data_IF_200726180566
#
_entry.id   IF_200726180566
#
_cell.length_a   1.000
_cell.length_b   1.000
_cell.length_c   1.000
_cell.angle_alpha   90.00
_cell.angle_beta   90.00
_cell.angle_gamma   90.00
#
_symmetry.space_group_name_H-M   'P 1'
#
loop_
_entity.id
_entity.type
_entity.pdbx_description
1 polymer ?
#
# COMPACT_ATOMS: atom_id res chain seq x y z
N UNK A 1 3.96 -42.17 17.29
CA UNK A 1 4.25 -42.77 15.54
C UNK A 1 2.57 -42.19 14.97
N UNK A 2 1.30 -42.83 15.77
CA UNK A 2 0.56 -42.32 14.57
C UNK A 2 -0.58 -40.85 15.02
N UNK A 3 0.07 -40.33 15.98
CA UNK A 3 -0.23 -38.67 15.93
C UNK A 3 0.80 -38.17 14.60
N UNK A 4 2.08 -38.22 14.42
CA UNK A 4 2.66 -37.51 13.50
C UNK A 4 2.32 -37.38 11.88
N UNK A 5 2.03 -39.51 11.75
CA UNK A 5 1.09 -39.81 10.54
C UNK A 5 -0.31 -38.95 10.13
N UNK A 6 -1.36 -38.62 10.92
CA UNK A 6 -2.49 -38.07 11.20
C UNK A 6 -2.04 -36.12 10.55
N UNK A 7 -1.10 -35.69 11.79
CA UNK A 7 -0.72 -34.64 10.93
C UNK A 7 0.04 -34.33 9.67
N UNK A 8 0.46 -35.22 8.98
CA UNK A 8 1.09 -35.17 7.25
C UNK A 8 -0.01 -35.22 6.09
N UNK A 9 -0.73 -35.75 6.69
CA UNK A 9 -1.96 -36.07 5.42
C UNK A 9 -3.35 -34.97 6.00
N UNK A 10 -3.52 -34.67 7.13
CA UNK A 10 -4.15 -33.39 7.45
C UNK A 10 -3.16 -31.92 6.63
N UNK A 11 -2.12 -31.97 6.90
CA UNK A 11 -1.32 -30.48 6.16
C UNK A 11 -1.63 -30.18 4.60
N UNK A 12 -1.61 -31.81 3.90
CA UNK A 12 -1.39 -31.49 2.33
C UNK A 12 -2.86 -31.00 1.95
N UNK A 13 -3.69 -31.23 2.39
CA UNK A 13 -5.73 -31.26 2.60
C UNK A 13 -5.79 -29.81 2.59
N UNK A 14 -5.61 -29.31 4.08
CA UNK A 14 -5.67 -28.02 4.89
C UNK A 14 -4.60 -26.82 4.40
N UNK A 15 -4.01 -27.43 3.35
CA UNK A 15 -3.15 -25.51 2.47
C UNK A 15 -4.18 -25.73 1.44
N UNK A 16 -4.38 -26.36 0.77
CA UNK A 16 -5.49 -26.11 -0.51
C UNK A 16 -6.74 -25.57 0.07
N UNK A 17 -7.38 -26.21 0.96
CA UNK A 17 -8.20 -25.43 1.70
C UNK A 17 -8.53 -23.60 1.92
N UNK A 18 -7.45 -23.48 3.00
CA UNK A 18 -7.00 -22.71 3.42
C UNK A 18 -6.89 -21.10 2.51
N UNK A 19 -6.35 -21.62 1.44
CA UNK A 19 -5.70 -20.97 -0.28
C UNK A 19 -7.19 -20.62 -0.95
N UNK A 20 -7.83 -21.36 -0.89
CA UNK A 20 -9.22 -21.55 -1.57
C UNK A 20 -10.23 -20.82 -0.75
N UNK A 21 -10.65 -20.59 0.54
CA UNK A 21 -10.85 -20.38 1.09
C UNK A 21 -10.31 -18.36 1.23
N UNK A 22 -9.44 -18.17 1.38
CA UNK A 22 -8.50 -16.63 1.35
C UNK A 22 -8.74 -16.20 -0.18
N UNK A 23 -8.72 -17.15 -1.18
CA UNK A 23 -9.17 -16.35 -2.26
C UNK A 23 -10.77 -15.74 -2.83
N UNK A 24 -11.16 -16.83 -1.57
CA UNK A 24 -12.72 -16.97 -2.03
C UNK A 24 -12.91 -15.43 -1.22
N UNK A 25 -12.35 -15.22 0.02
CA UNK A 25 -12.66 -13.78 1.03
C UNK A 25 -11.87 -12.58 0.30
N UNK A 26 -11.07 -12.81 -0.50
CA UNK A 26 -10.55 -11.27 -1.39
C UNK A 26 -11.62 -11.33 -2.33
N UNK A 27 -12.21 -12.18 -3.38
CA UNK A 27 -13.30 -12.18 -4.25
C UNK A 27 -14.54 -11.32 -3.41
N UNK A 28 -14.96 -11.94 -2.41
CA UNK A 28 -16.28 -11.55 -1.66
C UNK A 28 -15.99 -9.82 -1.04
N UNK A 29 -14.77 -9.22 -0.65
CA UNK A 29 -14.14 -8.09 -0.67
C UNK A 29 -15.12 -7.13 -1.12
N UNK A 30 -16.77 -6.27 -1.39
CA UNK A 30 -16.74 -5.51 -1.85
C UNK A 30 -16.15 -4.26 -1.23
N UNK A 31 -16.06 -3.62 -2.89
CA UNK A 31 -15.26 -2.61 -2.96
C UNK A 31 -15.72 -1.49 -2.01
N UNK A 32 -15.06 -1.09 -1.13
CA UNK A 32 -15.47 0.20 0.18
C UNK A 32 -15.63 1.43 -0.63
N UNK A 33 -16.38 2.28 -0.22
CA UNK A 33 -16.10 3.65 -0.84
C UNK A 33 -14.70 3.96 -0.49
N UNK A 34 -13.94 4.86 -1.58
CA UNK A 34 -13.17 5.81 -1.17
C UNK A 34 -13.01 6.79 -0.04
N UNK A 35 -12.67 7.12 0.81
CA UNK A 35 -12.38 8.37 1.90
C UNK A 35 -11.08 8.59 1.76
N UNK A 36 -11.65 10.63 2.13
CA UNK A 36 -10.48 10.89 2.11
C UNK A 36 -9.31 10.33 3.18
N UNK A 37 -8.38 10.57 2.61
CA UNK A 37 -6.90 10.07 4.06
C UNK A 37 -6.00 11.26 3.82
N UNK A 38 -5.94 12.36 5.19
CA UNK A 38 -5.00 12.64 4.85
C UNK A 38 -3.35 12.14 5.29
N UNK A 39 -2.70 12.51 4.10
CA UNK A 39 -1.39 12.30 4.40
C UNK A 39 -0.54 12.73 4.14
N UNK A 40 0.70 12.99 4.93
CA UNK A 40 1.67 14.05 4.81
C UNK A 40 3.17 14.17 3.50
N UNK A 41 3.04 15.37 3.14
CA UNK A 41 3.89 15.45 2.19
C UNK A 41 5.31 14.97 2.27
N UNK A 42 5.69 14.56 1.12
CA UNK A 42 7.42 14.45 1.06
C UNK A 42 7.90 15.33 1.72
N UNK A 43 9.16 14.81 2.14
CA UNK A 43 10.33 15.96 3.36
C UNK A 43 11.57 16.27 2.27
N UNK A 44 11.74 15.68 1.03
CA UNK A 44 13.01 15.38 0.23
C UNK A 44 12.82 15.53 -1.07
N UNK A 45 13.31 17.15 -1.68
CA UNK A 45 13.14 17.62 -2.54
C UNK A 45 15.04 16.84 -3.42
N UNK A 46 14.85 16.71 -5.31
CA UNK A 46 16.39 17.05 -5.59
C UNK A 46 16.50 17.81 -6.61
N UNK A 47 17.52 18.09 -6.15
CA UNK A 47 17.81 19.44 -6.54
C UNK A 47 17.84 19.94 -8.57
N UNK A 48 17.44 20.76 -8.97
CA UNK A 48 17.03 20.82 -10.52
C UNK A 48 15.65 20.40 -10.69
N UNK A 49 15.11 19.11 -9.72
CA UNK A 49 14.17 18.57 -10.17
C UNK A 49 12.41 19.82 -9.94
N UNK A 50 11.71 18.77 -10.58
CA UNK A 50 10.14 19.53 -9.66
C UNK A 50 10.00 18.76 -8.58
N UNK A 51 9.36 19.59 -7.79
CA UNK A 51 8.98 18.84 -6.76
C UNK A 51 7.32 19.09 -5.85
N UNK A 52 6.33 17.84 -5.76
CA UNK A 52 5.50 18.40 -5.21
C UNK A 52 5.31 19.01 -3.86
N UNK A 53 4.83 20.01 -3.68
CA UNK A 53 4.47 19.87 -2.15
C UNK A 53 2.69 20.23 -1.88
N UNK A 54 2.18 18.47 -0.78
CA UNK A 54 0.75 18.70 -0.80
C UNK A 54 0.66 18.93 0.59
N UNK A 55 -0.70 19.34 0.38
CA UNK A 55 -1.35 19.64 1.74
C UNK A 55 -2.92 19.34 1.65
N UNK A 56 -3.37 17.97 2.38
CA UNK A 56 -4.61 17.52 2.13
C UNK A 56 -5.11 18.27 3.89
N UNK A 57 -6.27 18.69 3.88
CA UNK A 57 -7.32 18.65 4.90
C UNK A 57 -8.96 17.98 4.72
N UNK A 58 -9.19 16.67 4.85
CA UNK A 58 -10.18 16.49 4.75
C UNK A 58 -11.49 17.26 5.87
N UNK A 59 -12.58 16.97 4.77
CA UNK A 59 -13.63 17.61 5.74
C UNK A 59 -14.15 15.67 6.73
N UNK A 60 -14.78 16.42 7.74
CA UNK A 60 -15.05 15.50 8.83
C UNK A 60 -16.12 14.60 8.34
N UNK A 61 -16.96 15.46 7.11
CA UNK A 61 -18.21 15.01 6.84
C UNK A 61 -18.26 15.54 5.32
N UNK A 62 -18.13 14.51 3.94
CA UNK A 62 -17.80 14.30 2.89
C UNK A 62 -18.86 15.06 2.19
N UNK A 63 -20.19 14.72 2.49
CA UNK A 63 -21.47 15.44 1.76
C UNK A 63 -21.83 17.20 2.22
N UNK A 64 -21.13 17.88 3.33
CA UNK A 64 -21.07 18.86 3.89
C UNK A 64 -20.84 19.75 2.81
N UNK A 65 -21.24 20.81 2.10
CA UNK A 65 -21.05 21.57 0.59
C UNK A 65 -19.74 22.52 1.39
N UNK A 66 -18.54 23.05 0.67
CA UNK A 66 -17.66 24.07 1.66
C UNK A 66 -16.79 25.05 0.31
N UNK A 67 -16.69 25.87 0.49
CA UNK A 67 -15.73 26.61 -0.14
C UNK A 67 -13.89 27.17 0.15
N UNK A 68 -13.14 26.69 0.46
CA UNK A 68 -11.69 26.78 0.61
C UNK A 68 -11.02 27.72 -0.04
N UNK A 69 -9.95 28.37 0.80
CA UNK A 69 -8.61 29.12 -0.06
C UNK A 69 -7.39 28.71 0.70
N UNK A 70 -6.31 28.31 -0.17
CA UNK A 70 -4.49 27.98 0.55
C UNK A 70 -3.97 29.06 0.40
N UNK A 71 -3.35 29.29 1.28
CA UNK A 71 -2.39 30.06 1.81
C UNK A 71 -0.84 29.03 1.80
N UNK A 72 0.10 29.13 0.88
CA UNK A 72 1.41 28.60 1.60
C UNK A 72 2.49 29.61 1.91
N UNK A 73 3.16 29.63 2.95
CA UNK A 73 3.87 30.26 3.75
C UNK A 73 5.58 29.52 3.80
N UNK A 74 6.54 30.41 3.24
CA UNK A 74 7.51 29.44 3.58
C UNK A 74 8.75 30.58 4.53
N UNK A 75 9.33 29.98 5.26
CA UNK A 75 10.52 30.26 6.20
C UNK A 75 11.43 29.48 6.37
N UNK A 76 13.13 30.12 5.36
CA UNK A 76 14.19 29.64 5.24
C UNK A 76 14.96 29.02 6.28
N UNK A 77 15.92 28.17 6.07
CA UNK A 77 16.28 27.45 7.62
C UNK A 77 17.30 28.85 8.00
N UNK A 78 17.20 29.30 9.21
CA UNK A 78 17.65 30.49 9.82
C UNK A 78 16.87 31.80 10.20
N UNK A 79 15.99 32.06 9.57
CA UNK A 79 14.80 32.99 9.81
C UNK A 79 13.88 32.61 10.62
N UNK A 80 13.34 33.41 11.07
CA UNK A 80 12.46 33.24 12.12
C UNK A 80 10.96 33.38 11.75
N UNK A 81 10.78 34.15 10.92
CA UNK A 81 9.41 35.03 10.25
C UNK A 81 8.94 33.89 8.67
N UNK A 82 7.77 33.66 8.50
CA UNK A 82 6.93 33.09 7.34
C UNK A 82 7.11 34.21 6.44
N UNK A 83 7.25 33.97 5.03
CA UNK A 83 6.99 35.17 4.33
C UNK A 83 5.98 34.39 3.23
N UNK A 84 4.73 34.99 2.86
CA UNK A 84 3.92 34.58 2.18
C UNK A 84 4.59 34.36 0.87
N UNK A 85 4.22 33.18 -0.05
CA UNK A 85 4.71 32.99 -1.16
C UNK A 85 3.68 32.72 -2.58
N UNK A 86 2.71 32.17 -2.16
CA UNK A 86 1.21 31.60 -3.09
C UNK A 86 0.41 31.81 -2.29
N UNK A 87 -0.97 31.95 -3.39
CA UNK A 87 -2.60 32.48 -2.47
C UNK A 87 -3.53 32.04 -4.08
N UNK A 88 -4.13 30.60 -3.47
CA UNK A 88 -5.02 30.22 -3.96
C UNK A 88 -6.55 30.32 -3.40
N UNK A 89 -7.41 31.22 -4.73
CA UNK A 89 -8.70 31.10 -4.31
C UNK A 89 -9.98 30.83 -6.08
N UNK A 90 -10.12 29.66 -6.05
CA UNK A 90 -10.69 28.75 -7.31
C UNK A 90 -10.96 29.97 -8.40
N UNK A 91 -10.69 30.21 -9.52
CA UNK A 91 -9.81 29.35 -10.48
C UNK A 91 -8.19 30.39 -10.05
N UNK A 92 -8.43 30.69 -9.43
CA UNK A 92 -7.03 31.83 -9.45
C UNK A 92 -5.86 31.30 -8.46
N UNK A 93 -4.76 31.74 -8.54
CA UNK A 93 -3.65 31.57 -8.27
C UNK A 93 -2.71 32.54 -7.89
N UNK A 94 -2.16 32.90 -6.91
CA UNK A 94 -1.58 33.88 -7.15
C UNK A 94 0.04 33.95 -6.76
N UNK A 95 0.87 33.99 -7.21
CA UNK A 95 2.81 33.99 -6.64
C UNK A 95 2.70 35.46 -6.00
N UNK A 96 3.01 35.41 -4.87
CA UNK A 96 3.09 36.84 -4.13
C UNK A 96 4.62 37.40 -3.59
N UNK A 97 5.94 36.07 -3.92
CA UNK A 97 6.98 36.37 -3.37
C UNK A 97 7.85 35.98 -5.13
N UNK A 98 9.15 37.15 -5.09
CA UNK A 98 9.60 37.17 -5.93
C UNK A 98 10.81 36.07 -6.40
N UNK A 99 11.61 35.25 -5.23
CA UNK A 99 12.07 34.32 -5.35
C UNK A 99 11.28 33.16 -6.17
N UNK A 100 9.95 32.89 -6.05
CA UNK A 100 9.29 31.68 -6.08
C UNK A 100 8.51 31.89 -7.74
N UNK A 101 8.45 33.52 -8.01
CA UNK A 101 7.72 33.99 -9.35
C UNK A 101 8.32 33.44 -10.59
N UNK A 102 7.28 32.68 -11.16
CA UNK A 102 7.13 31.67 -12.42
C UNK A 102 7.72 30.09 -11.86
N UNK A 103 8.19 29.89 -10.74
CA UNK A 103 8.14 28.47 -10.18
C UNK A 103 7.12 28.09 -9.61
N UNK A 104 6.40 28.34 -9.10
CA UNK A 104 5.41 27.99 -8.71
C UNK A 104 4.03 27.63 -9.46
N UNK A 105 3.45 26.57 -9.49
CA UNK A 105 2.40 25.74 -10.05
C UNK A 105 1.34 25.16 -9.05
N UNK A 106 -0.05 25.37 -9.61
CA UNK A 106 -1.18 24.36 -8.67
C UNK A 106 -1.50 23.11 -9.08
N UNK A 107 -1.32 22.62 -8.51
CA UNK A 107 -1.64 20.77 -8.57
C UNK A 107 -2.89 20.50 -7.68
N UNK A 108 -3.75 21.04 -6.55
CA UNK A 108 -4.69 20.76 -5.66
C UNK A 108 -5.68 20.46 -6.68
N UNK A 109 -7.13 20.26 -5.46
CA UNK A 109 -8.28 20.42 -6.23
C UNK A 109 -8.35 21.62 -7.03
N UNK A 110 -8.89 21.25 -8.29
CA UNK A 110 -9.41 22.35 -9.22
C UNK A 110 -11.18 22.43 -8.99
N UNK A 111 -11.51 22.89 -7.62
CA UNK A 111 -12.84 23.30 -7.60
C UNK A 111 -12.72 24.13 -6.21
N UNK A 112 -13.78 24.86 -6.26
CA UNK A 112 -14.08 25.81 -4.53
C UNK A 112 -13.96 25.15 -3.22
N UNK A 113 -14.25 23.86 -3.57
CA UNK A 113 -14.21 22.97 -2.52
C UNK A 113 -12.82 22.00 -1.98
N UNK A 114 -11.81 22.80 -2.06
CA UNK A 114 -10.64 22.46 -1.77
C UNK A 114 -10.55 21.52 -0.51
N UNK A 115 -10.17 20.16 -1.05
CA UNK A 115 -9.35 19.01 0.07
C UNK A 115 -7.77 18.85 -0.35
N UNK A 116 -7.32 19.18 -1.32
CA UNK A 116 -6.01 19.39 -1.41
C UNK A 116 -5.60 20.67 -1.88
N UNK A 117 -4.53 21.10 -1.13
CA UNK A 117 -3.32 22.29 -1.34
C UNK A 117 -2.50 21.93 -1.99
N UNK A 118 -1.89 21.59 -2.84
CA UNK A 118 -0.92 21.02 -3.43
C UNK A 118 -0.83 22.46 -4.38
N UNK A 119 1.04 22.17 -4.57
CA UNK A 119 1.74 23.30 -5.58
C UNK A 119 2.91 22.46 -5.84
N UNK A 120 3.47 22.77 -6.93
CA UNK A 120 4.84 22.39 -7.85
C UNK A 120 5.57 23.38 -7.17
N UNK A 121 6.87 23.00 -7.07
CA UNK A 121 8.22 24.29 -7.11
C UNK A 121 9.03 23.54 -8.50
N UNK A 122 8.86 24.31 -9.48
CA UNK A 122 9.94 24.13 -10.57
C UNK A 122 11.03 24.68 -10.01
N UNK A 123 12.26 23.59 -10.85
CA UNK A 123 13.50 23.63 -10.32
C UNK A 123 14.38 24.25 -9.44
N UNK A 124 14.20 22.71 -8.36
CA UNK A 124 14.73 23.16 -6.67
C UNK A 124 15.39 23.70 -6.49
N UNK A 125 16.21 24.04 -5.64
CA UNK A 125 17.61 24.71 -5.19
C UNK A 125 17.78 24.75 -4.04
N UNK A 126 19.05 24.64 -3.50
CA UNK A 126 19.33 24.68 -2.16
C UNK A 126 18.98 25.76 -1.48
N UNK A 127 18.42 26.52 -1.78
CA UNK A 127 18.08 27.75 -1.03
C UNK A 127 16.29 28.01 -0.75
N UNK A 128 15.91 26.70 -1.33
CA UNK A 128 14.16 26.46 -1.20
C UNK A 128 14.27 25.23 -0.59
N UNK A 129 15.20 25.22 0.55
CA UNK A 129 15.35 24.16 1.77
C UNK A 129 14.69 25.14 2.97
N UNK A 130 14.15 24.57 4.08
CA UNK A 130 13.73 25.60 5.10
C UNK A 130 11.45 24.99 5.53
N UNK A 131 11.20 25.37 5.98
CA UNK A 131 9.91 24.70 6.59
C UNK A 131 8.86 25.55 5.59
N UNK A 132 8.54 25.10 5.29
CA UNK A 132 6.61 25.28 4.26
C UNK A 132 5.62 25.20 5.41
N UNK A 133 4.94 25.94 5.27
CA UNK A 133 3.29 25.98 6.09
C UNK A 133 2.18 26.26 5.16
N UNK A 134 1.34 25.67 5.29
CA UNK A 134 -0.15 25.09 4.33
C UNK A 134 -1.53 25.62 5.14
N UNK A 135 -1.57 26.56 5.20
CA UNK A 135 -2.92 27.20 5.81
C UNK A 135 -4.30 26.99 4.79
N UNK A 136 -5.52 26.22 5.22
CA UNK A 136 -6.44 26.22 4.90
C UNK A 136 -7.19 26.78 5.04
N UNK A 137 -8.36 27.82 4.43
CA UNK A 137 -9.26 28.85 5.14
C UNK A 137 -10.77 27.92 4.85
N UNK A 138 -11.18 27.46 5.48
CA UNK A 138 -12.70 26.68 4.88
C UNK A 138 -13.92 27.44 5.55
N UNK A 139 -14.75 27.37 4.25
CA UNK A 139 -16.13 27.74 5.15
C UNK A 139 -16.98 26.75 4.75
N UNK A 140 -17.71 26.47 5.68
CA UNK A 140 -18.57 24.75 5.11
C UNK A 140 -20.01 25.45 5.75
N UNK A 141 -20.82 25.41 4.47
CA UNK A 141 -21.96 25.34 4.56
C UNK A 141 -23.05 24.20 5.25
N UNK A 142 -23.24 24.68 6.31
CA UNK A 142 -24.34 23.52 7.15
C UNK A 142 -25.92 24.57 7.14
N UNK A 143 -26.89 23.55 7.63
CA UNK A 143 -28.17 23.75 7.06
C UNK A 143 -28.43 25.05 8.33
N UNK A 144 -27.77 25.00 9.23
CA UNK A 144 -28.12 26.00 10.61
C UNK A 144 -27.26 27.38 10.20
N UNK A 145 -25.68 27.29 10.08
CA UNK A 145 -24.94 28.67 10.38
C UNK A 145 -23.85 27.98 9.21
N UNK A 146 -22.84 29.25 9.01
CA UNK A 146 -21.90 28.45 8.18
C UNK A 146 -20.43 28.59 9.22
N UNK A 147 -19.83 27.14 8.81
CA UNK A 147 -18.70 27.48 10.01
C UNK A 147 -16.96 27.82 9.30
N UNK A 148 -16.99 28.38 9.80
CA UNK A 148 -15.17 28.64 9.62
C UNK A 148 -14.16 27.64 10.34
N UNK A 149 -13.14 27.04 9.11
CA UNK A 149 -12.34 26.17 10.07
C UNK A 149 -11.06 26.69 9.29
N UNK A 150 -9.97 26.81 9.82
CA UNK A 150 -8.68 27.19 9.51
C UNK A 150 -7.76 25.96 10.04
N UNK A 151 -6.96 25.39 8.89
CA UNK A 151 -5.98 24.41 9.44
C UNK A 151 -4.83 24.71 8.87
N UNK A 152 -3.97 24.63 9.72
CA UNK A 152 -2.58 24.67 9.44
C UNK A 152 -1.71 23.62 9.65
N UNK A 153 -0.67 23.08 8.49
CA UNK A 153 0.05 22.38 8.18
C UNK A 153 1.61 22.59 8.11
N UNK A 154 2.92 22.14 8.76
CA UNK A 154 4.04 22.74 8.33
C UNK A 154 4.83 21.24 7.98
N UNK A 155 5.40 21.44 7.06
CA UNK A 155 6.48 20.65 6.11
C UNK A 155 8.07 20.94 6.38
N UNK A 156 8.80 20.52 6.56
CA UNK A 156 10.29 20.40 6.29
C UNK A 156 10.68 20.20 4.97
N UNK A 157 11.36 20.77 4.06
CA UNK A 157 11.44 20.57 3.11
C UNK A 157 13.29 20.33 2.86
N UNK A 158 14.05 19.34 2.78
CA UNK A 158 15.05 19.26 2.42
C UNK A 158 15.91 19.39 1.59
N UNK A 159 16.43 19.84 0.44
CA UNK A 159 17.13 19.95 -0.92
C UNK A 159 18.42 18.85 -0.97
N UNK A 160 18.38 17.59 -1.42
CA UNK A 160 19.43 16.70 -1.72
C UNK A 160 20.01 16.95 -3.01
N UNK A 161 21.27 16.32 -3.05
CA UNK A 161 21.98 16.23 -4.50
C UNK A 161 20.93 14.52 -5.74
N UNK A 162 20.80 13.85 -4.35
CA UNK A 162 20.41 12.59 -4.58
C UNK A 162 19.04 11.75 -3.70
N UNK A 163 18.03 12.17 -4.40
CA UNK A 163 16.93 11.36 -4.09
C UNK A 163 17.13 9.75 -3.02
N UNK A 164 16.62 9.60 -1.82
CA UNK A 164 17.02 7.89 -0.83
C UNK A 164 16.07 7.31 -1.53
N UNK A 165 15.92 6.17 -2.63
CA UNK A 165 15.69 5.23 -3.45
C UNK A 165 15.83 4.14 -2.67
N UNK A 166 16.46 4.33 -1.56
CA UNK A 166 17.01 2.65 -0.74
C UNK A 166 16.26 1.87 -0.37
N UNK A 167 14.83 2.76 0.18
CA UNK A 167 13.87 1.86 1.36
C UNK A 167 12.87 0.88 0.19
N UNK A 168 12.89 1.91 -1.15
CA UNK A 168 11.92 1.00 -2.31
C UNK A 168 12.76 -0.30 -2.69
N UNK A 169 14.01 0.47 -2.98
CA UNK A 169 14.95 -0.99 -2.86
C UNK A 169 15.43 -2.07 -2.28
N UNK A 170 15.01 -1.96 -1.18
CA UNK A 170 15.49 -3.05 0.18
C UNK A 170 14.46 -3.76 -0.13
N UNK A 171 13.01 -2.82 0.28
CA UNK A 171 11.36 -3.59 -0.13
C UNK A 171 11.65 -4.58 -1.20
N UNK A 172 11.92 -4.18 -2.53
CA UNK A 172 11.54 -5.07 -3.77
C UNK A 172 12.86 -6.26 -3.70
N UNK A 173 14.11 -6.09 -3.06
CA UNK A 173 14.86 -7.39 -2.94
C UNK A 173 14.61 -8.03 -1.55
N UNK A 174 13.46 -7.29 -0.28
CA UNK A 174 13.51 -8.28 0.50
C UNK A 174 12.17 -8.99 -0.20
N UNK A 175 11.19 -9.16 -0.45
CA UNK A 175 10.16 -9.35 -1.58
C UNK A 175 10.18 -10.75 -2.35
N UNK A 176 11.52 -10.28 -2.77
CA UNK A 176 12.05 -11.59 -3.69
C UNK A 176 12.48 -12.85 -2.90
N UNK A 177 13.28 -12.53 -1.74
CA UNK A 177 14.10 -13.14 -0.95
C UNK A 177 12.99 -14.00 -0.38
N UNK A 178 11.83 -13.51 0.21
CA UNK A 178 10.70 -14.12 1.05
C UNK A 178 9.91 -15.25 -0.15
N UNK A 179 9.83 -14.63 -1.33
CA UNK A 179 9.27 -15.81 -1.93
C UNK A 179 9.86 -16.73 -2.56
N UNK A 180 11.29 -16.45 -3.13
CA UNK A 180 12.20 -17.68 -3.06
C UNK A 180 11.94 -18.89 -1.88
N UNK A 181 12.26 -18.72 -0.71
CA UNK A 181 12.29 -19.34 0.77
C UNK A 181 11.33 -19.83 0.75
N UNK A 182 9.89 -19.35 0.25
CA UNK A 182 8.05 -19.94 0.53
C UNK A 182 8.16 -21.01 -0.45
N UNK A 183 8.97 -20.42 -2.11
CA UNK A 183 8.59 -21.13 -2.97
C UNK A 183 9.82 -22.97 -2.61
N UNK A 184 10.65 -22.73 -1.92
CA UNK A 184 11.76 -23.53 -2.08
C UNK A 184 10.84 -24.86 -0.55
N UNK A 185 10.44 -23.89 -0.01
CA UNK A 185 9.90 -24.61 1.28
C UNK A 185 8.66 -25.31 0.80
N UNK A 186 7.81 -25.06 0.09
CA UNK A 186 6.64 -25.48 -0.85
C UNK A 186 6.98 -26.40 -1.64
N UNK A 187 8.33 -26.16 -2.20
CA UNK A 187 8.91 -27.65 -2.83
C UNK A 187 8.83 -28.82 -2.11
N UNK A 188 9.84 -28.49 -1.13
CA UNK A 188 9.97 -29.70 -0.48
C UNK A 188 9.53 -30.53 0.54
N UNK A 189 7.92 -29.69 0.96
CA UNK A 189 6.80 -30.28 1.44
C UNK A 189 6.22 -31.12 0.31
N UNK A 190 5.93 -30.49 -1.12
CA UNK A 190 5.75 -31.31 -2.19
C UNK A 190 6.68 -32.83 -2.39
N UNK A 191 7.68 -32.80 -2.60
CA UNK A 191 8.75 -34.01 -2.50
C UNK A 191 8.34 -34.80 -1.71
N UNK A 192 8.72 -34.22 0.18
CA UNK A 192 8.02 -35.20 1.23
C UNK A 192 6.85 -35.64 1.09
N UNK A 193 5.93 -35.22 0.60
CA UNK A 193 4.67 -35.24 0.46
C UNK A 193 4.52 -36.89 -0.94
N UNK A 194 4.96 -35.91 -1.46
CA UNK A 194 4.91 -36.91 -3.00
C UNK A 194 5.32 -38.51 -2.78
N UNK A 195 6.56 -38.26 -1.94
CA UNK A 195 7.73 -39.92 -1.67
C UNK A 195 6.88 -40.37 -0.67
N UNK A 196 5.93 -40.16 0.02
CA UNK A 196 5.25 -40.88 1.18
C UNK A 196 4.27 -41.06 0.43
N UNK A 197 3.39 -41.05 -0.25
CA UNK A 197 2.36 -41.60 -1.17
C UNK A 197 2.75 -41.98 -2.23
N UNK A 198 3.91 -41.50 -2.85
CA UNK A 198 4.78 -43.09 -3.43
C UNK A 198 4.62 -44.49 -2.87
N UNK A 199 5.27 -43.89 -1.22
CA UNK A 199 5.31 -45.83 -0.54
C UNK A 199 3.98 -46.50 -0.54
N UNK A 200 3.13 -45.28 -0.01
CA UNK A 200 1.74 -45.90 0.36
C UNK A 200 0.89 -46.79 -0.60
N UNK A 201 1.24 -46.24 -1.99
CA UNK A 201 0.69 -46.45 -3.08
C UNK A 201 1.00 -47.94 -3.92
N UNK A 202 2.21 -48.37 -3.39
CA UNK A 202 2.87 -49.48 -3.52
C UNK A 202 2.66 -50.28 -2.97
N UNK A 203 2.43 -49.74 -1.19
CA UNK A 203 1.77 -51.18 -0.48
C UNK A 203 0.83 -51.44 -0.77
N UNK A 204 -0.25 -50.30 -1.36
CA UNK A 204 -1.43 -51.40 -1.66
C UNK A 204 -1.30 -51.89 -2.83
N UNK A 205 -1.02 -52.33 -3.71
CA UNK A 205 -0.88 -52.45 -4.93
C UNK A 205 -0.23 -53.91 -4.90
N UNK A 206 0.92 -54.09 -3.99
CA UNK A 206 1.52 -54.97 -3.49
C UNK A 206 0.34 -55.91 -2.51
N UNK A 207 -0.36 -55.14 -1.73
CA UNK A 207 -1.76 -55.83 -0.90
C UNK A 207 -2.70 -56.70 -1.56
N UNK A 208 -2.82 -55.75 -2.91
CA UNK A 208 -3.89 -56.05 -3.94
C UNK A 208 -3.56 -57.25 -5.00
N UNK A 209 -2.34 -57.54 -5.10
CA UNK A 209 -1.67 -58.75 -5.55
C UNK A 209 -1.29 -59.85 -4.67
N UNK A 210 -1.26 -59.43 -3.86
CA UNK A 210 -1.15 -60.93 -2.87
C UNK A 210 -2.99 -61.05 -2.15
N UNK A 211 -3.68 -60.26 -2.25
CA UNK A 211 -4.90 -60.78 -2.12
C UNK A 211 -5.49 -61.43 -3.48
N UNK A 212 -5.31 -61.05 -4.46
CA UNK A 212 -5.69 -61.93 -5.95
C UNK A 212 -5.33 -63.36 -6.00
N UNK A 213 -3.55 -63.48 -5.37
CA UNK A 213 -3.28 -64.52 -5.04
C UNK A 213 -3.49 -66.03 -4.34
N UNK A 214 -4.06 -65.42 -3.14
CA UNK A 214 -4.73 -66.32 -1.96
C UNK A 214 -6.06 -66.52 -2.54
N UNK A 215 -6.71 -65.30 -3.71
CA UNK A 215 -8.29 -65.88 -3.20
C UNK A 215 -8.28 -67.01 -4.87
N UNK A 216 -7.27 -66.79 -5.67
CA UNK A 216 -6.72 -68.16 -6.64
C UNK A 216 -6.61 -69.28 -6.25
N UNK A 217 -5.52 -68.79 -4.79
CA UNK A 217 -5.13 -70.24 -4.46
C UNK A 217 -6.37 -71.15 -3.96
N UNK A 218 -7.36 -70.35 -2.83
CA UNK A 218 -8.50 -70.82 -2.48
C UNK A 218 -9.29 -71.71 -3.33
N UNK A 219 -9.16 -71.18 -4.61
CA UNK A 219 -10.38 -71.55 -5.25
C UNK A 219 -9.60 -72.82 -6.18
N UNK A 220 -7.97 -73.26 -6.47
CA UNK A 220 -7.97 -74.09 -6.30
C UNK A 220 -8.01 -75.13 -5.81
N UNK A 221 -7.71 -75.04 -4.19
CA UNK A 221 -8.23 -76.07 -3.13
C UNK A 221 -9.92 -76.31 -3.09
N UNK A 222 -10.88 -75.78 -3.42
CA UNK A 222 -11.89 -76.19 -3.54
C UNK A 222 -12.72 -76.92 -5.16
N UNK A 223 -11.14 -77.54 -5.77
CA UNK A 223 -11.63 -77.84 -7.18
C UNK A 223 -11.19 -79.30 -6.70
N UNK A 224 -10.34 -79.80 -6.58
CA UNK A 224 -9.70 -81.16 -5.63
C UNK A 224 -10.63 -81.83 -4.45
N UNK A 225 -11.32 -81.66 -3.89
CA UNK A 225 -12.64 -82.13 -2.85
C UNK A 225 -13.66 -82.82 -3.31
#
# INVERSE_FOLDING_TARGET
MYIYRKLQSLNCDSTFIVLSNVVLLCLLASPCHGGCAEVDSRTQAVAGERFLLGCISCKRREEVSARATVDWHFKPLGEEEFRHIFHYDHPIGDILHEDFSSRLEWHGTQSSDIQMGAIYIHNVTYNDTGTYRCTIHRTLFLSQYDEHVTVEKEVELSVVAVGKRLTAVISKIMMYVLIVVLQLWLIVILVLCYKKTSEEYDAREARKALYLIKHSSGNLSGVLG
#
